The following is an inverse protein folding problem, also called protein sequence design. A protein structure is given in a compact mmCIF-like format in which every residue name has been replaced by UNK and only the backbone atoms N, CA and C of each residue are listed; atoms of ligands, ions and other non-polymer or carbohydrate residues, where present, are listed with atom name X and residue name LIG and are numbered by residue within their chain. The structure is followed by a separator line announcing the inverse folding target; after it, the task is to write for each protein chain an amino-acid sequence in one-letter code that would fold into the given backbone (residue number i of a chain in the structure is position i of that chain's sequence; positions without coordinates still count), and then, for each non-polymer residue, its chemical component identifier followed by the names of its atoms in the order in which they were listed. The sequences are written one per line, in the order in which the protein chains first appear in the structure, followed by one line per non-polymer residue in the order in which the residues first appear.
data_IF_840469309025
#
_entry.id   IF_840469309025
#
_cell.length_a   1.000
_cell.length_b   1.000
_cell.length_c   1.000
_cell.angle_alpha   90.00
_cell.angle_beta   90.00
_cell.angle_gamma   90.00
#
_symmetry.space_group_name_H-M   'P 1'
#
loop_
_entity.id
_entity.type
_entity.pdbx_description
1 polymer ?
#
# COMPACT_ATOMS: atom_id res chain seq x y z
N UNK A 1 17.84 2.58 11.02
CA UNK A 1 16.70 2.70 10.16
C UNK A 1 15.41 1.15 9.83
N UNK A 2 14.64 1.49 10.54
CA UNK A 2 13.31 0.68 11.22
C UNK A 2 12.33 0.50 9.50
N UNK A 3 12.94 -1.26 9.20
CA UNK A 3 11.65 -0.67 7.89
C UNK A 3 10.47 -0.93 7.76
N UNK A 4 9.62 0.13 7.65
CA UNK A 4 8.65 -0.06 7.68
C UNK A 4 8.15 -1.28 6.94
N UNK A 5 7.31 -2.23 7.40
CA UNK A 5 6.63 -2.90 6.36
C UNK A 5 5.71 -1.86 5.63
N UNK A 6 6.22 -2.16 3.97
CA UNK A 6 5.53 -1.64 3.06
C UNK A 6 4.21 -2.63 2.24
N UNK A 7 4.40 -3.96 2.44
CA UNK A 7 3.28 -4.72 2.20
C UNK A 7 3.28 -5.23 0.81
N UNK A 8 4.73 -4.96 0.41
CA UNK A 8 5.37 -5.16 -1.12
C UNK A 8 4.56 -4.40 -2.23
N UNK A 9 3.99 -4.63 -3.82
CA UNK A 9 3.44 -3.85 -4.33
C UNK A 9 2.31 -4.11 -4.49
N UNK A 10 1.16 -2.60 -4.30
CA UNK A 10 -0.21 -2.44 -4.25
C UNK A 10 -0.50 -3.26 -5.78
N UNK A 11 -0.20 -3.63 -6.63
CA UNK A 11 -1.00 -4.16 -7.50
C UNK A 11 0.25 -5.18 -8.61
N UNK A 12 0.68 -6.29 -7.71
CA UNK A 12 1.41 -7.19 -8.34
C UNK A 12 1.31 -7.54 -9.89
N UNK A 13 2.67 -7.35 -10.38
CA UNK A 13 2.46 -7.75 -11.84
C UNK A 13 2.97 -9.24 -11.70
N UNK A 14 2.00 -10.17 -12.67
CA UNK A 14 2.08 -11.81 -13.29
C UNK A 14 3.81 -11.71 -14.00
N UNK A 15 4.70 -12.55 -13.48
CA UNK A 15 5.53 -13.00 -14.38
C UNK A 15 5.57 -13.04 -16.18
N UNK A 16 5.92 -12.44 -17.16
CA UNK A 16 6.07 -12.65 -18.26
C UNK A 16 6.82 -13.60 -18.64
N UNK A 17 6.10 -14.61 -19.17
CA UNK A 17 6.99 -15.95 -19.21
C UNK A 17 7.36 -16.26 -20.85
N UNK A 18 8.24 -15.08 -21.29
CA UNK A 18 8.22 -14.82 -23.04
C UNK A 18 9.42 -14.71 -23.91
N UNK A 19 10.69 -15.84 -23.31
CA UNK A 19 11.49 -15.83 -23.88
C UNK A 19 11.95 -17.72 -24.50
N UNK A 20 11.71 -17.58 -25.82
CA UNK A 20 12.91 -18.89 -26.09
C UNK A 20 13.99 -19.34 -25.16
N UNK A 21 14.25 -20.16 -24.39
CA UNK A 21 15.19 -20.46 -23.28
C UNK A 21 14.77 -20.52 -21.63
N UNK A 22 13.45 -20.02 -21.54
CA UNK A 22 12.96 -20.34 -20.35
C UNK A 22 13.43 -19.11 -19.39
N UNK A 23 13.57 -18.28 -19.69
CA UNK A 23 14.01 -16.92 -19.02
C UNK A 23 12.67 -16.23 -18.99
N UNK A 24 12.20 -15.87 -17.36
CA UNK A 24 11.27 -15.24 -16.67
C UNK A 24 11.44 -13.85 -17.20
N UNK A 25 10.94 -13.21 -17.17
CA UNK A 25 11.29 -11.44 -17.28
C UNK A 25 10.13 -10.95 -16.50
N UNK A 26 10.31 -10.78 -15.17
CA UNK A 26 9.25 -9.70 -14.36
C UNK A 26 9.40 -8.31 -14.84
N UNK A 27 8.17 -7.80 -15.14
CA UNK A 27 8.46 -5.88 -15.42
C UNK A 27 8.78 -5.71 -13.59
N UNK A 28 9.90 -4.64 -13.78
CA UNK A 28 10.24 -4.41 -11.96
C UNK A 28 9.12 -3.11 -12.48
N UNK A 29 8.12 -3.60 -11.46
CA UNK A 29 7.21 -2.11 -11.08
C UNK A 29 7.70 -1.99 -10.07
N UNK A 30 8.40 -0.66 -10.56
CA UNK A 30 8.50 0.43 -9.07
C UNK A 30 7.40 1.30 -8.83
N UNK A 31 6.13 0.42 -8.97
CA UNK A 31 4.58 1.09 -8.51
C UNK A 31 4.79 1.31 -7.45
N UNK A 32 3.47 1.41 -6.89
CA UNK A 32 3.39 1.88 -5.49
C UNK A 32 3.41 0.87 -4.54
N UNK A 33 3.68 1.12 -3.28
CA UNK A 33 3.48 0.37 -1.93
C UNK A 33 1.78 0.00 -1.54
N UNK A 34 1.77 -1.51 -1.10
CA UNK A 34 0.17 -1.79 -0.62
C UNK A 34 -0.09 -0.29 0.83
N UNK A 35 1.19 -0.55 1.26
CA UNK A 35 1.10 0.29 2.44
C UNK A 35 0.71 2.04 1.70
N UNK A 36 1.34 2.54 0.75
CA UNK A 36 0.18 3.92 0.48
C UNK A 36 -0.34 3.67 -0.49
N UNK A 37 -1.10 2.48 -1.04
CA UNK A 37 -2.47 2.96 -1.74
C UNK A 37 -2.86 2.91 -0.75
N UNK A 38 -3.06 1.96 0.75
CA UNK A 38 -4.02 1.76 1.59
C UNK A 38 -4.31 3.29 2.30
N UNK A 39 -3.49 3.94 2.34
CA UNK A 39 -3.19 5.38 3.03
C UNK A 39 -3.91 6.35 1.83
N UNK A 40 -3.45 6.15 0.50
CA UNK A 40 -4.66 6.52 -0.19
C UNK A 40 -5.94 6.67 0.27
N UNK A 41 -6.68 5.84 -0.20
CA UNK A 41 -8.11 5.07 0.18
C UNK A 41 -8.72 5.68 1.32
N UNK A 42 -7.73 5.41 2.47
CA UNK A 42 -7.94 6.17 4.25
C UNK A 42 -8.26 7.97 3.78
N UNK A 43 -7.35 8.29 3.17
CA UNK A 43 -7.21 9.53 3.40
C UNK A 43 -8.28 10.44 2.54
N UNK A 44 -8.73 9.69 1.04
CA UNK A 44 -10.21 10.02 0.63
C UNK A 44 -11.33 10.05 1.48
N UNK A 45 -11.24 8.93 1.98
CA UNK A 45 -12.62 9.00 3.14
C UNK A 45 -12.57 10.04 4.47
N UNK A 46 -11.33 9.90 4.89
CA UNK A 46 -11.02 10.94 5.98
C UNK A 46 -10.81 12.33 5.45
N UNK A 47 -11.20 13.03 4.18
CA UNK A 47 -11.09 14.56 3.48
C UNK A 47 -12.28 14.89 3.20
N UNK A 48 -13.27 13.25 2.46
CA UNK A 48 -14.24 13.34 2.32
C UNK A 48 -15.21 13.89 3.43
N UNK A 49 -15.00 13.20 4.60
CA UNK A 49 -15.59 13.33 6.06
C UNK A 49 -15.33 14.95 6.84
N UNK A 50 -14.52 14.86 6.40
CA UNK A 50 -13.84 16.58 6.83
C UNK A 50 -14.82 17.86 6.27
N UNK A 51 -15.61 17.97 6.37
CA UNK A 51 -16.35 18.61 5.84
C UNK A 51 -16.61 20.59 6.07
N UNK A 52 -15.60 20.27 7.35
CA UNK A 52 -15.31 21.66 7.85
C UNK A 52 -13.40 21.87 7.95
N UNK A 53 -13.07 21.21 7.54
CA UNK A 53 -11.32 21.56 7.27
C UNK A 53 -10.81 21.33 8.52
N UNK A 54 -11.43 20.66 9.44
CA UNK A 54 -10.92 20.79 10.99
C UNK A 54 -9.61 20.23 11.50
N UNK A 55 -9.40 19.19 10.22
CA UNK A 55 -8.02 18.05 9.99
C UNK A 55 -6.79 18.84 9.14
N UNK A 56 -6.04 19.32 10.09
CA UNK A 56 -4.90 19.71 9.70
C UNK A 56 -4.40 18.68 8.07
N UNK A 57 -3.90 18.56 6.93
CA UNK A 57 -3.23 18.17 6.23
C UNK A 57 -2.16 16.70 6.85
N UNK A 58 -1.73 17.44 7.66
CA UNK A 58 -0.70 16.32 8.17
C UNK A 58 -0.68 15.75 9.26
N UNK A 59 -2.24 15.82 9.80
CA UNK A 59 -3.12 15.15 10.79
C UNK A 59 -3.15 14.11 9.93
N UNK A 60 -4.43 14.39 8.83
CA UNK A 60 -5.48 13.80 7.77
C UNK A 60 -3.85 12.72 7.13
N UNK A 61 -3.01 13.19 6.86
CA UNK A 61 -1.75 11.88 6.63
C UNK A 61 -1.02 11.07 7.11
N UNK A 62 -0.95 11.70 8.45
CA UNK A 62 -0.66 10.52 9.40
C UNK A 62 -2.03 9.46 9.84
N UNK A 63 -2.94 9.60 10.59
CA UNK A 63 -4.06 8.86 10.42
C UNK A 63 -4.15 8.18 9.37
N UNK A 64 -3.65 8.33 8.05
CA UNK A 64 -4.49 7.75 7.08
C UNK A 64 -3.24 6.55 6.71
N UNK A 65 -1.99 6.71 6.78
CA UNK A 65 -0.65 5.96 7.24
C UNK A 65 -0.95 4.61 8.47
N UNK A 66 -1.62 5.64 9.94
CA UNK A 66 -1.75 4.46 10.48
C UNK A 66 -2.85 3.88 9.97
N UNK A 67 -3.95 3.54 9.28
CA UNK A 67 -4.91 3.16 8.84
C UNK A 67 -4.39 2.11 8.40
N UNK A 68 -3.29 2.31 7.16
CA UNK A 68 -2.61 1.59 6.23
C UNK A 68 -1.96 0.55 7.03
N UNK A 69 -0.93 0.94 8.00
CA UNK A 69 -0.15 0.17 9.26
C UNK A 69 -1.16 -1.05 9.46
N UNK A 70 -2.23 -0.59 10.26
CA UNK A 70 -3.20 -1.53 10.92
C UNK A 70 -3.76 -2.42 9.77
N UNK A 71 -3.55 -2.25 8.50
CA UNK A 71 -4.77 -2.93 7.92
C UNK A 71 -3.54 -4.18 7.26
N UNK A 72 -2.67 -3.80 7.12
CA UNK A 72 -1.18 -4.89 6.84
C UNK A 72 -1.04 -5.57 8.08
N UNK A 73 -1.22 -5.23 9.40
CA UNK A 73 -0.88 -6.09 10.21
C UNK A 73 -1.92 -6.88 10.69
N UNK A 74 -3.11 -6.56 10.55
CA UNK A 74 -4.27 -7.45 9.77
C UNK A 74 -4.32 -8.76 8.77
N UNK A 75 -3.83 -8.32 7.48
CA UNK A 75 -3.44 -9.14 6.82
C UNK A 75 -2.72 -10.35 7.15
N UNK A 76 -1.34 -9.70 7.83
CA UNK A 76 -0.35 -10.51 8.08
C UNK A 76 -0.73 -11.19 9.02
N UNK A 77 -1.96 -11.48 9.92
CA UNK A 77 -2.35 -12.61 10.87
C UNK A 77 -3.24 -13.42 9.71
N UNK A 78 -3.37 -13.28 8.66
CA UNK A 78 -4.22 -14.65 8.42
C UNK A 78 -3.06 -15.45 7.29
N UNK A 79 -1.62 -14.92 7.10
CA UNK A 79 -0.40 -15.59 6.78
C UNK A 79 -0.29 -16.61 7.60
N UNK A 80 -0.65 -16.85 8.12
CA UNK A 80 -0.22 -17.70 10.13
C UNK A 80 -1.16 -18.95 10.13
N UNK A 81 -2.10 -18.74 9.19
CA UNK A 81 -3.04 -19.98 9.78
C UNK A 81 -3.15 -20.51 8.85
#
# INVERSE_FOLDING_TARGET
MNKTNDGGAAFPAQPIYGYPGGATITTAQNGMSLRDWFAGQALAGLRAADASDVWSIQDAARVAYAQADAMLIERAKEAWQ
#
